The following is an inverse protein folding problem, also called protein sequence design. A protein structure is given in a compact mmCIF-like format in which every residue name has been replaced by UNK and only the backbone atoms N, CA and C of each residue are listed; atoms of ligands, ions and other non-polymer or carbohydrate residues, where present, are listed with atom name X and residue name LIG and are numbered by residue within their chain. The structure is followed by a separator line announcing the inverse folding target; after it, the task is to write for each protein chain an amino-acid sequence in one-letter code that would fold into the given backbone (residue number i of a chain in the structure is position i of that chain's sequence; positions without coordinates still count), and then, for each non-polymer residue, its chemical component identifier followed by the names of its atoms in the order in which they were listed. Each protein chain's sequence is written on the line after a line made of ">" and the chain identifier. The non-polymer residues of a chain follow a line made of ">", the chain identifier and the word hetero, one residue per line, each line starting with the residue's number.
data_IF_958087194997
#
_entry.id   IF_958087194997
#
_cell.length_a   1.000
_cell.length_b   1.000
_cell.length_c   1.000
_cell.angle_alpha   90.00
_cell.angle_beta   90.00
_cell.angle_gamma   90.00
#
_symmetry.space_group_name_H-M   'P 1'
#
loop_
_entity.id
_entity.type
_entity.pdbx_description
1 polymer ?
#
# COMPACT_ATOMS: atom_id res chain seq x y z
N UNK A 1 34.31 28.51 16.28
CA UNK A 1 34.94 30.18 15.97
C UNK A 1 33.11 30.93 15.94
N UNK A 2 32.58 31.94 16.53
CA UNK A 2 31.50 32.71 16.33
C UNK A 2 31.57 34.06 15.70
N UNK A 3 31.71 34.38 14.20
CA UNK A 3 31.62 35.67 13.94
C UNK A 3 31.43 36.66 14.24
N UNK A 4 31.39 37.51 15.25
CA UNK A 4 30.48 38.98 15.75
C UNK A 4 29.15 39.37 15.17
N UNK A 5 28.34 39.80 15.33
CA UNK A 5 27.18 39.87 14.56
C UNK A 5 27.34 41.38 13.79
N UNK A 6 28.46 42.17 13.69
CA UNK A 6 28.79 43.34 13.48
C UNK A 6 29.57 43.05 11.90
N UNK A 7 30.56 42.09 12.24
CA UNK A 7 31.71 41.59 11.23
C UNK A 7 30.07 41.12 10.15
N UNK A 8 29.15 40.12 10.54
CA UNK A 8 28.12 39.34 9.73
C UNK A 8 27.10 40.49 9.27
N UNK A 9 27.05 41.96 9.12
CA UNK A 9 26.05 42.88 8.77
C UNK A 9 26.86 43.53 7.53
N UNK A 10 27.95 43.48 7.32
CA UNK A 10 28.80 43.42 6.13
C UNK A 10 28.64 42.82 5.24
N UNK A 11 28.42 41.13 5.50
CA UNK A 11 28.13 40.59 4.26
C UNK A 11 26.50 39.91 3.86
N UNK A 12 25.65 40.32 5.32
CA UNK A 12 24.53 40.36 5.02
C UNK A 12 24.10 41.26 3.98
N UNK A 13 24.67 42.33 3.11
CA UNK A 13 24.38 43.25 2.07
C UNK A 13 24.67 42.27 0.67
N UNK A 14 24.74 40.90 0.18
CA UNK A 14 25.03 40.14 -0.81
C UNK A 14 24.29 39.51 -0.31
N UNK A 15 22.80 39.43 -1.27
CA UNK A 15 22.54 39.81 -3.14
C UNK A 15 22.30 41.54 -3.06
N UNK A 16 23.03 41.97 -4.01
CA UNK A 16 22.42 43.13 -4.39
C UNK A 16 20.79 43.51 -5.18
N UNK A 17 20.78 42.23 -5.24
CA UNK A 17 19.36 42.01 -6.10
C UNK A 17 18.80 40.72 -6.05
N UNK A 18 17.60 40.27 -5.40
CA UNK A 18 17.25 39.33 -5.43
C UNK A 18 15.69 39.08 -6.49
N UNK A 19 16.27 38.16 -7.60
CA UNK A 19 15.52 37.89 -8.75
C UNK A 19 13.88 37.43 -8.04
N UNK A 20 13.21 37.72 -8.62
CA UNK A 20 11.69 36.88 -7.83
C UNK A 20 11.89 35.22 -8.06
N UNK A 21 11.10 34.68 -7.65
CA UNK A 21 11.07 33.00 -8.02
C UNK A 21 10.43 32.41 -9.54
N UNK A 22 11.65 31.93 -10.13
CA UNK A 22 11.20 31.73 -11.63
C UNK A 22 10.22 30.69 -11.35
N UNK A 23 8.82 30.82 -12.38
CA UNK A 23 8.11 30.01 -12.49
C UNK A 23 8.39 28.94 -13.17
N UNK A 24 8.43 27.88 -12.69
CA UNK A 24 9.30 26.43 -13.63
C UNK A 24 8.13 25.92 -13.95
N UNK A 25 7.41 26.18 -14.55
CA UNK A 25 6.17 25.20 -15.29
C UNK A 25 6.54 23.95 -16.42
N UNK A 26 6.80 23.12 -15.92
CA UNK A 26 6.71 21.84 -16.80
C UNK A 26 5.80 20.94 -17.25
N UNK A 27 5.36 21.57 -18.52
CA UNK A 27 3.68 20.72 -18.82
C UNK A 27 3.43 19.41 -19.07
N UNK A 28 5.08 18.52 -19.06
CA UNK A 28 5.25 17.16 -19.50
C UNK A 28 4.92 16.59 -18.32
N UNK A 29 6.03 17.15 -16.99
CA UNK A 29 5.71 16.59 -15.82
C UNK A 29 4.02 16.93 -15.05
N UNK A 30 3.29 17.95 -15.69
CA UNK A 30 2.58 18.55 -14.55
C UNK A 30 1.34 16.92 -15.32
N UNK A 31 1.42 16.71 -16.77
CA UNK A 31 0.90 16.05 -17.20
C UNK A 31 0.90 14.42 -16.65
N UNK A 32 2.37 14.05 -16.54
CA UNK A 32 2.45 12.91 -15.87
C UNK A 32 2.42 12.54 -14.31
N UNK A 33 2.29 13.63 -13.53
CA UNK A 33 1.56 13.59 -12.34
C UNK A 33 0.09 13.89 -12.27
N UNK A 34 -0.52 14.24 -13.12
CA UNK A 34 -2.27 13.88 -13.09
C UNK A 34 -2.49 12.68 -13.79
N UNK A 35 -1.90 11.99 -14.57
CA UNK A 35 -2.06 10.92 -14.92
C UNK A 35 -2.11 9.41 -13.93
N UNK A 36 -1.01 9.59 -13.22
CA UNK A 36 -0.64 9.34 -11.72
C UNK A 36 -1.85 9.63 -10.06
N UNK A 37 -2.35 10.63 -10.57
CA UNK A 37 -2.58 10.81 -9.51
C UNK A 37 -4.70 11.02 -9.74
N UNK A 38 -5.23 10.15 -7.99
CA UNK A 38 -6.50 9.92 -8.01
C UNK A 38 -7.23 10.22 -7.22
N UNK A 39 -7.99 11.02 -7.20
CA UNK A 39 -8.57 12.43 -6.54
C UNK A 39 -9.38 11.33 -5.49
N UNK A 40 -9.82 11.71 -4.16
CA UNK A 40 -10.90 10.92 -3.20
C UNK A 40 -11.91 11.74 -3.38
N UNK A 41 -13.20 11.66 -3.36
CA UNK A 41 -14.57 12.37 -3.36
C UNK A 41 -15.06 12.90 -1.98
N UNK A 42 -15.04 14.33 -1.94
CA UNK A 42 -15.59 14.75 -1.13
C UNK A 42 -17.37 15.28 -1.14
N UNK A 43 -18.20 14.66 0.25
CA UNK A 43 -19.67 14.88 0.41
C UNK A 43 -19.93 16.30 0.53
N UNK A 44 -18.69 17.22 0.98
CA UNK A 44 -18.87 18.52 1.19
C UNK A 44 -18.30 19.36 0.02
N UNK A 45 -18.96 20.63 -0.19
CA UNK A 45 -18.58 21.66 -1.25
C UNK A 45 -16.82 21.98 -0.82
N UNK A 46 -16.63 21.85 -2.25
CA UNK A 46 -14.88 21.76 -2.81
C UNK A 46 -14.26 23.34 -2.04
N UNK A 47 -15.59 24.30 -1.97
CA UNK A 47 -15.22 25.89 -2.03
C UNK A 47 -15.29 26.39 -0.11
N UNK A 48 -15.38 24.79 0.56
CA UNK A 48 -15.65 25.75 2.34
C UNK A 48 -14.47 25.55 3.09
N UNK A 49 -13.19 25.81 2.90
CA UNK A 49 -12.28 25.38 3.88
C UNK A 49 -10.69 25.76 2.72
N UNK A 50 -9.96 26.62 1.65
CA UNK A 50 -8.74 26.90 1.29
C UNK A 50 -7.93 26.70 2.23
N UNK A 51 -8.37 26.71 3.89
CA UNK A 51 -6.85 26.27 4.69
C UNK A 51 -7.01 24.85 5.46
N UNK A 52 -7.69 24.16 4.55
CA UNK A 52 -7.79 22.75 5.16
C UNK A 52 -6.49 21.69 4.67
N UNK A 53 -6.03 21.38 5.91
CA UNK A 53 -5.05 20.40 5.43
C UNK A 53 -5.24 19.45 3.85
N UNK A 54 -4.57 19.06 2.98
CA UNK A 54 -4.60 18.07 2.37
C UNK A 54 -3.71 16.98 2.33
N UNK A 55 -3.68 16.14 2.04
CA UNK A 55 -2.64 14.62 2.13
C UNK A 55 -2.77 13.97 0.72
N UNK A 56 -1.82 13.58 0.14
CA UNK A 56 -1.34 12.19 -1.03
C UNK A 56 -0.77 11.82 -0.22
N UNK A 57 -2.01 10.31 -0.86
CA UNK A 57 -1.45 8.85 0.01
C UNK A 57 -0.64 8.59 -0.89
N UNK A 58 0.90 7.90 -1.17
CA UNK A 58 1.73 7.50 -2.11
C UNK A 58 1.74 5.96 -2.14
N UNK A 59 1.43 5.25 -2.98
CA UNK A 59 0.77 4.01 -3.39
C UNK A 59 2.05 3.36 -4.47
N UNK A 60 1.94 2.12 -4.51
CA UNK A 60 2.90 1.09 -5.50
C UNK A 60 2.07 1.32 -6.60
N UNK A 61 1.06 1.23 -6.71
CA UNK A 61 -0.10 0.82 -8.12
C UNK A 61 -1.47 0.39 -7.69
N UNK A 62 -2.20 1.18 -8.89
CA UNK A 62 -3.59 0.60 -8.79
C UNK A 62 -4.29 0.05 -9.87
N UNK A 63 -5.42 -0.69 -9.06
CA UNK A 63 -6.23 -1.18 -9.99
C UNK A 63 -7.89 -0.75 -9.99
N UNK A 64 -8.50 -1.58 -10.75
CA UNK A 64 -9.89 -1.46 -11.26
C UNK A 64 -11.10 -1.96 -10.41
N UNK A 65 -11.69 -1.63 -9.37
CA UNK A 65 -12.44 -2.51 -8.81
C UNK A 65 -13.95 -1.76 -9.20
N UNK A 66 -14.98 -2.58 -9.46
CA UNK A 66 -16.72 -2.49 -9.65
C UNK A 66 -17.29 -2.48 -8.80
N UNK A 67 -17.79 -1.59 -8.34
CA UNK A 67 -19.00 -1.52 -7.22
C UNK A 67 -20.37 -0.66 -7.40
N UNK A 68 -21.07 -1.18 -7.47
CA UNK A 68 -22.27 -0.48 -7.02
C UNK A 68 -23.03 0.56 -8.52
N UNK A 69 -21.81 0.00 -9.94
CA UNK A 69 -21.75 0.69 -11.13
C UNK A 69 -20.79 1.50 -11.14
N UNK A 70 -20.15 1.66 -10.43
CA UNK A 70 -18.95 2.70 -10.20
C UNK A 70 -17.78 2.26 -10.16
N UNK A 71 -16.16 2.63 -10.86
CA UNK A 71 -15.43 1.77 -10.98
C UNK A 71 -14.61 2.65 -9.92
N UNK A 72 -14.23 2.02 -8.77
CA UNK A 72 -13.45 2.13 -8.10
C UNK A 72 -11.41 1.91 -7.90
N UNK A 73 -11.09 3.32 -7.78
CA UNK A 73 -9.63 2.91 -8.18
C UNK A 73 -8.75 2.45 -6.52
N UNK A 74 -8.34 1.03 -6.42
CA UNK A 74 -7.94 0.54 -5.50
C UNK A 74 -6.55 0.22 -5.39
N UNK A 75 -5.56 0.55 -4.02
CA UNK A 75 -4.02 -0.30 -4.24
C UNK A 75 -3.92 -1.69 -4.66
N UNK A 76 -3.34 -1.52 -5.53
CA UNK A 76 -2.60 -3.34 -5.30
C UNK A 76 -2.08 -3.98 -4.03
N UNK A 77 -1.63 -3.22 -3.21
CA UNK A 77 -0.78 -3.51 -2.19
C UNK A 77 -1.75 -3.63 -0.96
N UNK A 78 -1.78 -4.70 -0.14
CA UNK A 78 -2.26 -4.57 0.64
C UNK A 78 -2.18 -3.62 2.02
N UNK A 79 -1.08 -3.37 2.58
CA UNK A 79 -0.83 -2.55 3.49
C UNK A 79 -1.33 -0.96 2.78
N UNK A 80 -0.68 -0.39 1.54
CA UNK A 80 -1.27 0.06 1.10
C UNK A 80 -2.57 0.63 0.82
N UNK A 81 -3.62 -0.29 0.55
CA UNK A 81 -5.07 -0.30 0.32
C UNK A 81 -5.34 0.05 1.79
N UNK A 82 -5.19 -0.88 3.08
CA UNK A 82 -5.24 -0.55 4.37
C UNK A 82 -5.36 0.92 4.37
N UNK A 83 -4.18 1.55 4.33
CA UNK A 83 -4.48 2.87 4.92
C UNK A 83 -5.31 4.13 3.85
N UNK A 84 -5.09 3.67 2.56
CA UNK A 84 -6.74 4.06 1.99
C UNK A 84 -8.01 4.04 2.58
N UNK A 85 -8.20 2.69 2.49
CA UNK A 85 -9.48 2.49 3.15
C UNK A 85 -9.70 3.57 4.71
N UNK A 86 -8.55 3.31 5.55
CA UNK A 86 -8.28 4.18 7.22
C UNK A 86 -8.94 5.77 6.88
N UNK A 87 -7.79 5.81 5.85
CA UNK A 87 -7.92 7.58 5.55
C UNK A 87 -9.74 7.71 5.29
N UNK A 88 -9.93 7.26 3.86
CA UNK A 88 -11.12 7.48 3.63
C UNK A 88 -12.21 7.75 4.64
N UNK A 89 -12.28 6.38 5.56
CA UNK A 89 -12.97 6.35 6.75
C UNK A 89 -13.04 7.15 7.64
N UNK A 90 -11.91 7.77 7.82
CA UNK A 90 -11.10 8.48 9.43
C UNK A 90 -11.43 10.14 8.55
N UNK A 91 -11.64 10.71 7.37
CA UNK A 91 -11.85 11.66 6.81
C UNK A 91 -12.98 11.88 6.10
N UNK A 92 -14.39 10.92 6.21
CA UNK A 92 -15.73 10.58 5.82
C UNK A 92 -15.13 11.19 4.16
N UNK A 93 -14.67 10.70 3.95
CA UNK A 93 -14.17 10.90 1.73
C UNK A 93 -14.58 9.50 0.92
N UNK A 94 -15.16 9.22 -0.30
CA UNK A 94 -15.53 8.22 -0.82
C UNK A 94 -14.10 8.05 -1.83
N UNK A 95 -14.16 7.05 -2.16
CA UNK A 95 -13.02 6.13 -2.67
C UNK A 95 -12.69 7.02 -3.99
N UNK A 96 -10.88 7.14 -4.59
CA UNK A 96 -11.20 7.80 -5.80
C UNK A 96 -11.85 6.82 -7.42
N UNK A 97 -12.70 7.64 -8.00
CA UNK A 97 -12.98 7.24 -9.62
C UNK A 97 -12.49 7.76 -10.58
N UNK A 98 -12.13 7.32 -11.65
CA UNK A 98 -12.04 7.68 -13.09
C UNK A 98 -13.05 9.07 -13.60
N UNK A 99 -13.85 9.14 -12.91
CA UNK A 99 -14.98 10.52 -13.34
C UNK A 99 -15.49 10.57 -11.81
N UNK A 100 -14.69 11.71 -10.79
CA UNK A 100 -15.36 11.93 -9.66
C UNK A 100 -16.92 13.12 -10.31
N UNK A 101 -17.37 12.99 -9.64
CA UNK A 101 -18.48 13.90 -9.53
C UNK A 101 -17.95 15.16 -8.54
N UNK A 102 -17.44 14.99 -7.37
CA UNK A 102 -17.19 16.25 -6.76
C UNK A 102 -15.19 15.69 -6.50
N UNK A 103 -14.10 16.02 -7.23
CA UNK A 103 -13.29 16.00 -6.27
C UNK A 103 -12.26 16.30 -5.35
N UNK A 104 -12.39 15.98 -4.48
CA UNK A 104 -11.64 16.55 -3.13
C UNK A 104 -10.15 16.83 -3.37
N UNK A 105 -9.48 17.93 -2.28
CA UNK A 105 -8.22 18.30 -2.44
C UNK A 105 -7.07 16.59 -2.19
N UNK A 106 -7.76 15.90 -1.31
CA UNK A 106 -6.93 14.65 -0.88
C UNK A 106 -6.95 13.85 -2.32
N UNK A 107 -5.50 12.95 -2.44
CA UNK A 107 -5.53 12.19 -3.54
C UNK A 107 -4.88 10.95 -3.20
N UNK A 108 -4.75 9.76 -4.02
CA UNK A 108 -3.97 9.03 -3.94
C UNK A 108 -3.12 9.16 -5.16
N UNK A 109 -1.67 8.69 -4.93
CA UNK A 109 -0.84 9.16 -5.97
C UNK A 109 -0.08 7.72 -6.07
N UNK A 110 0.14 7.05 -7.76
CA UNK A 110 1.19 5.90 -7.64
C UNK A 110 2.66 6.38 -7.86
N UNK A 111 3.31 6.35 -6.84
CA UNK A 111 5.02 6.94 -6.86
C UNK A 111 5.59 5.62 -6.82
N UNK A 112 7.04 5.96 -6.77
CA UNK A 112 8.21 4.84 -6.35
C UNK A 112 8.29 4.63 -4.83
N UNK A 113 8.67 3.58 -4.36
CA UNK A 113 9.27 3.32 -3.38
C UNK A 113 10.45 4.40 -2.93
N UNK A 114 11.31 4.43 -3.75
CA UNK A 114 12.85 5.20 -3.60
C UNK A 114 11.95 7.16 -3.21
N UNK A 115 10.95 7.57 -2.97
CA UNK A 115 10.60 8.60 -2.57
C UNK A 115 11.39 8.97 -1.22
N UNK A 116 11.40 7.46 -0.41
CA UNK A 116 11.77 7.51 1.27
C UNK A 116 12.95 6.38 1.52
N UNK A 117 13.47 7.26 2.66
CA UNK A 117 14.77 6.34 2.51
C UNK A 117 14.95 5.02 3.11
N UNK A 118 13.68 4.56 3.54
CA UNK A 118 13.02 3.52 3.97
C UNK A 118 12.58 2.23 2.79
N UNK A 119 12.53 2.85 1.38
CA UNK A 119 12.42 2.24 0.32
C UNK A 119 11.32 1.52 0.50
N UNK A 120 9.84 1.75 0.88
CA UNK A 120 8.36 1.09 1.41
C UNK A 120 7.40 2.27 0.99
N UNK A 121 6.21 1.53 0.74
CA UNK A 121 5.04 2.23 0.84
C UNK A 121 4.30 1.55 1.62
N UNK A 122 3.14 2.09 2.22
CA UNK A 122 2.78 4.02 1.58
C UNK A 122 3.26 4.93 2.36
N UNK A 123 3.21 5.86 2.19
CA UNK A 123 3.89 6.59 2.50
C UNK A 123 2.68 7.99 2.26
N UNK A 124 2.57 8.68 3.89
CA UNK A 124 1.44 9.97 3.53
C UNK A 124 2.21 11.17 3.57
N UNK A 125 1.95 12.38 2.67
CA UNK A 125 2.91 13.91 2.67
C UNK A 125 1.28 14.52 2.82
N UNK A 126 1.61 14.94 3.91
CA UNK A 126 0.37 15.91 4.36
C UNK A 126 0.97 17.49 4.52
N UNK A 127 0.07 18.12 3.62
CA UNK A 127 0.67 19.82 3.51
C UNK A 127 -0.12 20.32 4.80
N UNK A 128 0.85 21.07 5.47
CA UNK A 128 -0.16 21.82 6.37
C UNK A 128 0.22 23.53 6.09
N UNK A 129 -1.49 24.02 6.13
CA UNK A 129 -1.51 26.05 6.20
C UNK A 129 -0.06 26.32 4.64
N UNK A 130 -0.02 26.18 3.75
CA UNK A 130 0.78 26.95 3.11
C UNK A 130 2.62 26.21 3.18
N UNK A 131 2.64 25.99 4.75
CA UNK A 131 4.40 26.59 4.74
C UNK A 131 5.15 25.46 5.22
N UNK A 132 4.65 24.55 5.74
CA UNK A 132 5.19 22.93 6.20
C UNK A 132 4.63 21.67 5.32
N UNK A 133 5.47 20.79 4.83
CA UNK A 133 5.25 19.59 4.77
C UNK A 133 5.59 18.58 5.58
N UNK A 134 4.78 17.38 5.74
CA UNK A 134 5.26 16.42 6.73
C UNK A 134 4.84 15.24 5.83
N UNK A 135 5.83 14.38 6.16
CA UNK A 135 6.08 12.85 5.63
C UNK A 135 5.83 11.54 6.54
N UNK A 136 4.75 10.78 6.42
CA UNK A 136 4.61 9.87 7.77
C UNK A 136 5.03 8.31 6.99
N UNK A 137 5.96 7.80 7.59
CA UNK A 137 6.45 6.49 6.63
C UNK A 137 5.82 5.37 7.10
N UNK A 138 5.93 4.29 6.07
CA UNK A 138 4.82 2.79 6.19
C UNK A 138 4.85 2.97 7.83
N UNK A 139 6.05 2.58 8.46
CA UNK A 139 5.96 2.29 10.02
C UNK A 139 5.06 3.20 11.03
N UNK A 140 5.76 4.26 10.93
CA UNK A 140 4.62 5.46 11.80
C UNK A 140 3.14 4.99 11.05
N UNK A 141 2.53 4.85 10.15
CA UNK A 141 1.66 4.68 9.38
C UNK A 141 0.69 3.38 10.07
N UNK A 142 1.64 2.09 9.85
CA UNK A 142 0.81 1.25 10.53
C UNK A 142 0.63 1.38 11.46
N UNK A 143 1.64 1.54 12.49
CA UNK A 143 2.03 1.76 14.03
C UNK A 143 0.67 2.73 14.30
N UNK A 144 0.44 3.96 14.25
CA UNK A 144 -0.36 4.86 14.33
C UNK A 144 -2.03 3.96 13.72
N UNK A 145 -2.32 3.88 12.69
CA UNK A 145 -3.83 3.45 12.23
C UNK A 145 -4.19 1.85 13.43
N UNK A 146 -3.06 0.69 13.30
CA UNK A 146 -3.39 -0.60 14.20
C UNK A 146 -2.96 -0.43 15.57
N UNK A 147 -2.60 0.49 16.53
CA UNK A 147 -2.74 1.17 18.03
C UNK A 147 -3.31 1.69 18.25
N UNK A 148 -3.88 2.90 17.54
CA UNK A 148 -4.86 3.85 17.90
C UNK A 148 -6.79 3.50 17.56
N UNK A 149 -6.78 2.71 16.44
CA UNK A 149 -8.58 2.76 15.24
C UNK A 149 -8.32 1.39 15.79
N UNK A 150 -7.87 0.32 16.10
CA UNK A 150 -8.09 -1.19 15.90
C UNK A 150 -7.77 -1.17 17.73
N UNK A 151 -9.09 -0.83 18.53
CA UNK A 151 -9.16 -0.76 19.96
C UNK A 151 -9.24 -1.82 20.70
N UNK A 152 -10.21 -3.08 20.20
CA UNK A 152 -10.79 -4.09 21.04
C UNK A 152 -9.42 -5.35 21.16
N UNK A 153 -9.00 -6.03 22.12
CA UNK A 153 -7.62 -6.65 22.20
C UNK A 153 -7.90 -7.89 21.30
N UNK A 154 -9.47 -8.63 21.25
CA UNK A 154 -9.09 -9.76 20.19
C UNK A 154 -9.14 -9.57 18.51
N UNK A 155 -9.56 -8.13 18.28
CA UNK A 155 -9.20 -8.00 17.06
C UNK A 155 -7.56 -6.87 17.00
N UNK A 156 -7.24 -6.87 17.55
CA UNK A 156 -5.89 -6.64 17.54
C UNK A 156 -5.14 -7.93 17.14
N UNK A 157 -4.91 -8.87 18.46
CA UNK A 157 -4.78 -9.82 18.02
C UNK A 157 -4.75 -10.79 16.53
N UNK A 158 -5.99 -10.84 16.00
CA UNK A 158 -6.48 -10.88 14.47
C UNK A 158 -5.71 -10.00 13.59
N UNK A 159 -5.17 -8.96 14.13
CA UNK A 159 -4.81 -8.12 13.21
C UNK A 159 -3.38 -8.27 13.05
N UNK A 160 -2.93 -8.58 13.76
CA UNK A 160 -1.61 -8.99 14.50
C UNK A 160 -0.72 -10.68 13.31
N UNK A 161 -2.08 -11.27 13.76
CA UNK A 161 -2.53 -12.76 12.76
C UNK A 161 -2.12 -12.17 11.38
N UNK A 162 -2.93 -11.58 10.68
CA UNK A 162 -3.16 -10.86 9.30
C UNK A 162 -1.75 -10.44 8.77
N UNK A 163 -0.86 -9.51 9.60
CA UNK A 163 0.44 -8.76 9.27
C UNK A 163 1.43 -10.12 9.53
N UNK A 164 0.93 -11.47 9.86
CA UNK A 164 2.36 -11.93 10.17
C UNK A 164 1.89 -13.47 9.24
N UNK A 165 0.75 -14.28 9.58
CA UNK A 165 0.46 -15.39 9.02
C UNK A 165 -0.16 -15.16 7.61
N UNK A 166 -1.14 -14.58 7.23
CA UNK A 166 -1.68 -14.06 6.17
C UNK A 166 -0.83 -13.31 5.37
N UNK A 167 0.04 -12.19 5.55
CA UNK A 167 0.96 -11.72 4.83
C UNK A 167 2.07 -11.90 4.44
N UNK A 168 3.10 -13.50 5.45
CA UNK A 168 4.09 -14.02 4.83
C UNK A 168 3.70 -15.01 3.88
N UNK A 169 2.32 -15.85 3.63
CA UNK A 169 1.79 -16.46 3.15
C UNK A 169 1.67 -15.62 1.41
N UNK A 170 1.01 -14.43 1.62
CA UNK A 170 0.45 -13.77 0.32
C UNK A 170 1.87 -13.69 0.00
N UNK A 171 3.24 -13.14 0.50
CA UNK A 171 4.13 -12.53 -0.01
C UNK A 171 5.31 -13.84 -0.75
N UNK A 172 5.13 -15.05 0.23
CA UNK A 172 6.04 -16.46 -0.12
C UNK A 172 5.65 -16.57 -1.60
N UNK A 173 3.85 -16.28 -1.74
CA UNK A 173 3.17 -16.93 -3.13
C UNK A 173 3.41 -16.47 -4.27
N UNK A 174 3.32 -14.81 -3.96
CA UNK A 174 3.86 -13.46 -4.76
C UNK A 174 4.98 -14.12 -5.02
N UNK A 175 6.24 -13.61 -4.31
CA UNK A 175 7.34 -14.14 -4.71
C UNK A 175 7.77 -15.26 -5.68
N UNK A 176 7.44 -16.58 -5.41
CA UNK A 176 7.45 -17.49 -6.35
C UNK A 176 6.61 -17.38 -7.30
N UNK A 177 5.18 -17.56 -7.59
CA UNK A 177 3.97 -18.12 -8.79
C UNK A 177 4.59 -16.34 -9.51
N UNK A 178 4.48 -15.61 -9.39
CA UNK A 178 4.15 -14.44 -10.31
C UNK A 178 5.49 -14.31 -11.23
N UNK A 179 5.56 -14.08 -12.86
CA UNK A 179 6.51 -13.61 -13.51
C UNK A 179 6.67 -12.50 -12.70
N UNK A 180 8.21 -12.04 -13.45
CA UNK A 180 8.68 -10.44 -13.08
C UNK A 180 7.54 -9.48 -13.64
N UNK A 181 7.18 -9.69 -14.84
CA UNK A 181 6.46 -9.10 -15.68
C UNK A 181 4.58 -8.80 -15.19
N UNK A 182 4.36 -10.03 -14.12
CA UNK A 182 3.09 -9.79 -13.24
C UNK A 182 3.47 -9.11 -12.26
N UNK A 183 4.28 -9.75 -11.40
CA UNK A 183 5.01 -8.78 -10.38
C UNK A 183 4.54 -7.38 -10.50
N UNK A 184 5.74 -6.74 -11.14
CA UNK A 184 5.75 -5.30 -12.12
C UNK A 184 4.63 -4.95 -11.85
N UNK A 185 3.34 -5.13 -12.86
CA UNK A 185 2.19 -5.09 -12.65
C UNK A 185 1.62 -4.65 -11.37
N UNK A 186 1.55 -5.46 -10.16
CA UNK A 186 1.26 -4.95 -9.13
C UNK A 186 2.54 -3.81 -8.16
N UNK A 187 3.17 -4.22 -8.43
CA UNK A 187 4.65 -2.89 -7.91
C UNK A 187 5.50 -2.13 -8.25
N UNK A 188 5.39 -1.92 -9.58
CA UNK A 188 6.18 -0.93 -10.12
C UNK A 188 5.66 -0.32 -11.42
N UNK A 189 5.74 1.11 -11.70
CA UNK A 189 4.91 1.53 -12.33
C UNK A 189 5.96 2.11 -14.01
N UNK A 190 5.99 1.35 -14.99
CA UNK A 190 6.16 1.50 -16.23
C UNK A 190 7.94 1.98 -16.20
N UNK A 191 9.04 1.39 -15.44
CA UNK A 191 10.79 1.68 -15.32
C UNK A 191 11.25 0.41 -16.36
N UNK A 192 12.13 0.51 -16.79
CA UNK A 192 12.34 -0.25 -18.44
C UNK A 192 13.38 -1.24 -17.71
N UNK A 193 13.18 -2.68 -18.33
CA UNK A 193 13.06 -4.24 -17.71
C UNK A 193 14.87 -4.23 -16.93
N UNK A 194 15.61 -3.37 -17.04
CA UNK A 194 17.01 -3.94 -16.52
C UNK A 194 16.97 -3.13 -14.84
N UNK A 195 15.96 -2.58 -14.16
CA UNK A 195 16.14 -2.17 -12.48
C UNK A 195 15.52 -2.94 -11.62
N UNK A 196 14.64 -4.08 -12.48
CA UNK A 196 13.16 -4.48 -11.54
C UNK A 196 13.57 -5.72 -10.46
N UNK A 197 15.53 -6.18 -10.52
CA UNK A 197 15.64 -7.46 -9.40
C UNK A 197 15.55 -6.84 -7.99
N UNK A 198 15.75 -5.28 -7.95
CA UNK A 198 15.22 -4.53 -6.65
C UNK A 198 14.04 -4.82 -5.97
N UNK A 199 13.16 -5.00 -6.65
CA UNK A 199 11.67 -4.58 -6.28
C UNK A 199 11.44 -5.65 -5.44
N UNK A 200 11.38 -7.04 -5.54
CA UNK A 200 10.95 -8.20 -4.64
C UNK A 200 11.96 -8.44 -3.44
N UNK A 201 13.48 -7.42 -3.59
CA UNK A 201 14.28 -7.63 -2.91
C UNK A 201 14.13 -6.20 -1.65
N UNK A 202 13.37 -5.35 -1.76
CA UNK A 202 12.65 -3.96 -1.46
C UNK A 202 11.72 -4.44 -0.65
N UNK A 203 10.81 -5.20 -0.83
CA UNK A 203 9.74 -5.54 -0.31
C UNK A 203 10.09 -6.70 0.57
N UNK A 204 10.86 -7.51 0.52
CA UNK A 204 11.30 -8.25 1.14
C UNK A 204 11.99 -7.82 2.63
N UNK A 205 12.03 -6.55 2.57
CA UNK A 205 12.63 -6.18 4.15
C UNK A 205 11.47 -5.29 4.58
N UNK A 206 10.15 -5.50 3.68
CA UNK A 206 9.00 -5.01 4.87
C UNK A 206 8.21 -5.93 5.38
N UNK A 207 7.84 -4.90 6.44
CA UNK A 207 7.02 -5.81 8.06
C UNK A 207 8.27 -7.26 8.16
N UNK A 208 9.49 -6.70 8.70
CA UNK A 208 10.24 -7.60 9.15
C UNK A 208 10.32 -9.56 8.32
N UNK A 209 9.86 -9.37 6.93
CA UNK A 209 9.66 -10.45 6.38
C UNK A 209 10.80 -11.08 5.77
N UNK A 210 11.51 -10.64 5.56
CA UNK A 210 12.93 -11.53 5.99
C UNK A 210 13.70 -11.97 6.67
N UNK A 211 13.31 -11.68 8.07
CA UNK A 211 13.92 -12.39 9.53
C UNK A 211 12.90 -13.22 9.70
N UNK A 212 11.93 -13.29 9.72
CA UNK A 212 10.91 -14.32 9.47
C UNK A 212 11.29 -15.59 8.21
N UNK A 213 11.59 -14.99 7.28
CA UNK A 213 11.28 -16.19 5.79
C UNK A 213 12.95 -15.85 5.50
N UNK A 214 14.25 -15.75 6.29
CA UNK A 214 15.34 -15.79 5.59
C UNK A 214 15.35 -16.88 5.06
N UNK A 215 15.10 -18.21 5.34
CA UNK A 215 15.96 -19.50 4.51
C UNK A 215 14.46 -19.52 3.15
N UNK A 216 13.39 -19.30 3.21
CA UNK A 216 12.58 -18.97 2.00
C UNK A 216 13.47 -18.40 0.66
N UNK A 217 14.22 -16.66 1.19
CA UNK A 217 14.76 -15.92 0.39
C UNK A 217 15.93 -16.31 0.28
N UNK A 218 16.77 -16.74 0.62
CA UNK A 218 17.88 -17.86 0.39
C UNK A 218 17.86 -18.76 -0.75
N UNK A 219 16.89 -19.29 -0.87
CA UNK A 219 16.70 -20.76 -1.57
C UNK A 219 16.07 -19.91 -3.01
N UNK A 220 14.79 -18.80 -2.71
CA UNK A 220 14.87 -18.05 -3.87
C UNK A 220 15.64 -17.18 -4.84
N UNK A 221 16.68 -16.88 -3.65
CA UNK A 221 17.60 -16.31 -4.54
C UNK A 221 18.89 -17.33 -5.35
N UNK A 222 19.27 -18.84 -4.72
CA UNK A 222 19.87 -19.57 -4.86
C UNK A 222 19.57 -19.97 -6.50
N UNK A 223 18.16 -19.81 -6.52
CA UNK A 223 17.75 -20.82 -7.97
C UNK A 223 17.45 -19.79 -8.79
N UNK A 224 17.91 -18.73 -9.22
CA UNK A 224 18.34 -17.77 -9.79
C UNK A 224 19.85 -17.80 -10.40
N UNK A 225 20.63 -18.84 -9.45
CA UNK A 225 22.00 -18.75 -9.94
C UNK A 225 22.07 -20.63 -10.61
N UNK A 226 23.73 -20.33 -11.56
CA UNK A 226 23.37 -21.61 -12.53
C UNK A 226 24.17 -22.31 -11.58
N UNK A 227 23.00 -22.96 -10.80
CA UNK A 227 23.36 -24.38 -10.16
C UNK A 227 23.39 -25.30 -11.25
N UNK A 228 24.24 -26.53 -10.65
CA UNK A 228 24.32 -28.16 -10.93
C UNK A 228 22.66 -28.44 -10.85
N UNK A 229 22.57 -29.69 -11.78
CA UNK A 229 21.03 -29.56 -11.82
C UNK A 229 20.36 -30.55 -10.78
N UNK A 230 21.31 -31.54 -9.42
CA UNK A 230 20.45 -32.10 -8.49
C UNK A 230 20.69 -31.21 -7.72
N UNK A 231 21.27 -29.89 -7.43
CA UNK A 231 20.98 -29.25 -6.48
C UNK A 231 19.70 -28.33 -6.59
N UNK A 232 19.70 -28.12 -8.04
CA UNK A 232 18.54 -27.43 -8.11
C UNK A 232 17.09 -27.80 -8.36
N UNK A 233 16.89 -29.62 -8.61
CA UNK A 233 15.68 -29.94 -8.27
C UNK A 233 15.61 -30.54 -6.29
N UNK A 234 16.37 -30.01 -5.78
CA UNK A 234 16.35 -29.84 -4.15
C UNK A 234 16.32 -28.86 -3.74
N UNK A 235 16.53 -27.75 -4.07
CA UNK A 235 16.25 -26.02 -4.17
C UNK A 235 14.70 -26.20 -4.58
N UNK A 236 14.30 -26.50 -5.70
CA UNK A 236 13.24 -26.10 -5.61
C UNK A 236 11.80 -27.19 -5.22
N UNK A 237 12.28 -28.58 -4.70
CA UNK A 237 11.75 -28.84 -3.57
C UNK A 237 11.16 -28.49 -2.01
N UNK A 238 12.62 -28.08 -1.67
CA UNK A 238 12.37 -27.11 -0.62
C UNK A 238 11.71 -26.44 -0.19
N UNK A 239 12.03 -25.20 -1.98
CA UNK A 239 10.73 -24.19 -2.01
C UNK A 239 9.66 -24.63 -1.54
N UNK A 240 8.92 -25.60 -2.64
CA UNK A 240 7.13 -25.88 -2.51
C UNK A 240 7.34 -26.48 -1.12
N UNK A 241 7.68 -27.02 -0.27
CA UNK A 241 7.57 -27.82 1.13
C UNK A 241 7.36 -26.15 1.36
N UNK A 242 7.76 -25.51 1.80
CA UNK A 242 8.00 -24.20 2.34
C UNK A 242 6.94 -23.20 1.70
N UNK A 243 6.15 -23.54 0.58
CA UNK A 243 4.89 -22.32 0.22
C UNK A 243 3.57 -23.60 0.47
N UNK A 244 3.87 -25.03 0.80
CA UNK A 244 3.09 -25.61 0.93
C UNK A 244 2.75 -25.92 2.52
N UNK A 245 3.62 -25.31 3.36
CA UNK A 245 3.61 -25.37 4.38
C UNK A 245 3.31 -24.17 5.09
N UNK A 246 3.44 -22.96 4.39
CA UNK A 246 2.97 -21.72 4.97
C UNK A 246 1.53 -21.66 4.48
N UNK A 247 0.92 -22.07 3.28
CA UNK A 247 -0.49 -22.13 2.98
C UNK A 247 -1.08 -23.02 3.84
N UNK A 248 -0.52 -23.99 3.91
CA UNK A 248 -1.40 -24.95 5.33
C UNK A 248 -1.65 -24.63 6.73
N UNK A 249 -0.46 -23.38 6.64
CA UNK A 249 -0.61 -23.03 8.39
C UNK A 249 -1.79 -22.20 8.21
N UNK A 250 -1.99 -21.70 7.07
CA UNK A 250 -2.76 -20.16 6.70
C UNK A 250 -4.07 -20.46 6.47
N UNK A 251 -4.34 -21.43 6.28
CA UNK A 251 -5.99 -22.09 5.52
C UNK A 251 -6.97 -22.13 6.92
N UNK A 252 -6.08 -22.84 8.31
CA UNK A 252 -7.03 -23.08 9.34
C UNK A 252 -7.80 -21.64 9.86
N UNK A 253 -6.74 -20.08 9.58
CA UNK A 253 -7.07 -18.87 10.27
C UNK A 253 -7.77 -18.17 9.11
N UNK A 254 -8.09 -18.60 8.12
CA UNK A 254 -8.88 -17.89 6.79
C UNK A 254 -10.17 -18.49 7.24
N UNK A 255 -10.56 -20.32 7.34
CA UNK A 255 -11.57 -20.28 7.88
C UNK A 255 -12.02 -20.31 8.83
N UNK A 256 -11.20 -19.63 9.88
CA UNK A 256 -12.10 -19.29 11.42
C UNK A 256 -12.20 -18.05 11.00
N UNK A 257 -12.19 -16.95 10.25
CA UNK A 257 -12.44 -15.58 9.53
C UNK A 257 -13.81 -15.65 9.20
N UNK A 258 -13.98 -16.89 7.82
CA UNK A 258 -14.76 -16.78 7.21
C UNK A 258 -15.80 -17.53 8.31
N UNK A 259 -15.94 -18.58 9.46
CA UNK A 259 -17.13 -18.43 10.63
C UNK A 259 -17.22 -16.92 11.70
N UNK A 260 -16.34 -16.15 11.29
CA UNK A 260 -16.11 -14.84 12.56
C UNK A 260 -17.28 -13.95 12.15
N UNK A 261 -18.06 -13.75 13.22
CA UNK A 261 -19.50 -12.70 13.63
C UNK A 261 -18.26 -11.47 13.71
N UNK A 262 -18.30 -10.86 12.75
CA UNK A 262 -18.08 -9.18 12.17
C UNK A 262 -19.16 -8.40 12.81
N UNK A 263 -18.77 -7.55 14.08
CA UNK A 263 -19.44 -6.65 14.56
C UNK A 263 -18.81 -5.56 13.66
N UNK A 264 -19.89 -4.46 13.15
CA UNK A 264 -19.87 -3.36 12.39
C UNK A 264 -19.15 -2.31 13.23
N UNK A 265 -19.02 -2.30 14.51
CA UNK A 265 -18.12 -0.75 15.17
C UNK A 265 -16.28 -1.23 15.22
N UNK A 266 -16.19 -2.56 14.15
CA UNK A 266 -15.09 -2.37 14.18
C UNK A 266 -14.25 -2.30 12.36
N UNK A 267 -14.90 -1.21 12.17
CA UNK A 267 -14.19 -0.22 10.79
C UNK A 267 -13.30 -1.02 10.65
N UNK A 268 -12.06 -0.31 11.51
CA UNK A 268 -10.79 -0.54 10.80
C UNK A 268 -10.06 -1.95 10.78
N UNK A 269 -10.97 -3.03 11.44
CA UNK A 269 -10.19 -4.42 11.26
C UNK A 269 -10.71 -4.93 10.63
N UNK A 270 -12.08 -4.66 9.88
CA UNK A 270 -12.79 -4.71 8.54
C UNK A 270 -12.09 -4.50 7.31
N UNK A 271 -11.75 -3.29 7.34
CA UNK A 271 -10.72 -2.37 6.56
C UNK A 271 -9.39 -3.11 6.48
N UNK A 272 -8.88 -3.44 7.37
CA UNK A 272 -7.88 -4.53 7.09
C UNK A 272 -7.79 -5.66 6.76
N UNK A 273 -9.15 -6.19 7.27
CA UNK A 273 -9.18 -7.63 6.56
C UNK A 273 -9.49 -7.84 5.37
N UNK A 274 -10.30 -6.55 4.17
CA UNK A 274 -10.85 -6.64 3.09
C UNK A 274 -9.43 -5.85 2.11
N UNK A 275 -8.84 -5.58 2.72
CA UNK A 275 -7.24 -5.24 2.00
C UNK A 275 -6.57 -5.79 1.53
N UNK A 276 -6.76 -7.24 2.19
CA UNK A 276 -5.77 -8.31 1.73
C UNK A 276 -6.19 -9.24 0.92
N UNK A 277 -7.60 -9.36 1.66
CA UNK A 277 -8.85 -10.35 0.88
C UNK A 277 -8.74 -9.67 -0.84
N UNK A 278 -9.13 -8.21 -0.85
CA UNK A 278 -9.23 -7.81 -2.49
C UNK A 278 -8.29 -7.83 -3.23
N UNK A 279 -6.67 -7.40 -2.77
CA UNK A 279 -5.60 -7.47 -3.44
C UNK A 279 -5.21 -8.88 -3.63
N UNK A 280 -5.37 -10.04 -2.82
CA UNK A 280 -5.19 -11.21 -2.97
C UNK A 280 -6.04 -11.72 -4.85
N UNK A 281 -7.22 -11.40 -4.53
CA UNK A 281 -8.45 -11.67 -6.02
C UNK A 281 -8.24 -10.94 -7.06
N UNK A 282 -7.28 -10.02 -6.56
CA UNK A 282 -6.85 -8.69 -7.58
C UNK A 282 -5.21 -9.69 -8.68
N UNK A 283 -4.94 -10.49 -7.67
CA UNK A 283 -3.57 -10.78 -8.39
C UNK A 283 -3.70 -11.73 -9.68
N UNK A 284 -3.09 -11.32 -11.07
CA UNK A 284 -3.21 -12.03 -12.13
C UNK A 284 -3.64 -13.47 -12.06
N UNK A 285 -4.85 -13.90 -13.28
CA UNK A 285 -5.14 -14.91 -13.63
C UNK A 285 -4.15 -16.03 -14.02
N UNK A 286 -3.70 -15.32 -14.81
CA UNK A 286 -2.46 -16.04 -15.88
C UNK A 286 -1.57 -17.38 -14.91
N UNK A 287 -1.45 -16.90 -14.14
CA UNK A 287 -0.53 -17.88 -12.89
C UNK A 287 -1.88 -18.44 -11.85
N UNK A 288 -1.48 -19.55 -11.34
CA UNK A 288 -1.76 -20.49 -10.19
C UNK A 288 -1.28 -19.95 -8.91
N UNK A 289 -2.76 -19.24 -8.40
CA UNK A 289 -2.39 -18.64 -7.14
C UNK A 289 -3.50 -19.67 -6.19
N UNK A 290 -2.18 -20.62 -5.34
CA UNK A 290 -3.44 -21.30 -4.24
C UNK A 290 -4.45 -20.25 -3.71
N UNK A 291 -3.84 -19.35 -2.98
CA UNK A 291 -4.43 -18.51 -1.92
C UNK A 291 -5.65 -18.08 -2.63
N UNK A 292 -5.91 -17.44 -3.76
CA UNK A 292 -6.89 -16.94 -4.46
C UNK A 292 -7.69 -17.61 -4.77
N UNK A 293 -7.57 -19.28 -5.16
CA UNK A 293 -8.08 -20.10 -5.15
C UNK A 293 -9.08 -20.54 -3.97
N UNK A 294 -8.12 -20.82 -3.31
CA UNK A 294 -8.74 -20.95 -1.62
C UNK A 294 -9.81 -20.53 -1.40
N UNK A 295 -10.03 -18.82 -1.46
CA UNK A 295 -10.48 -17.80 -0.92
C UNK A 295 -11.83 -17.68 -1.92
N UNK A 296 -11.89 -18.03 -3.09
CA UNK A 296 -12.80 -17.65 -4.01
C UNK A 296 -13.86 -18.83 -4.25
N UNK A 297 -13.19 -20.19 -3.04
CA UNK A 297 -13.98 -21.58 -3.09
C UNK A 297 -14.29 -21.66 -2.06
N UNK A 298 -13.79 -20.97 -0.65
CA UNK A 298 -13.84 -21.50 0.46
C UNK A 298 -14.07 -20.94 1.31
N UNK A 299 -14.17 -19.29 1.20
CA UNK A 299 -14.29 -18.08 2.00
C UNK A 299 -14.99 -17.28 1.18
N UNK A 300 -16.28 -17.36 1.03
CA UNK A 300 -17.24 -16.85 0.50
C UNK A 300 -17.70 -15.62 0.98
N UNK A 301 -17.87 -15.74 2.44
CA UNK A 301 -18.79 -14.43 3.72
C UNK A 301 -17.13 -13.64 3.56
N UNK A 302 -16.06 -13.77 3.43
CA UNK A 302 -14.91 -12.83 3.52
C UNK A 302 -14.83 -11.87 2.30
N UNK A 303 -15.60 -12.99 0.57
CA UNK A 303 -15.37 -11.76 0.02
C UNK A 303 -16.67 -11.04 -0.19
N UNK A 304 -17.87 -11.43 0.44
CA UNK A 304 -18.93 -10.37 1.10
C UNK A 304 -18.83 -9.95 1.87
N UNK A 305 -17.71 -9.72 2.84
CA UNK A 305 -17.34 -8.61 3.87
C UNK A 305 -16.70 -7.72 3.32
N UNK A 306 -15.91 -7.83 2.38
CA UNK A 306 -15.09 -6.72 1.38
C UNK A 306 -16.50 -5.66 0.69
N UNK A 307 -17.37 -6.17 0.59
CA UNK A 307 -18.61 -4.69 0.00
C UNK A 307 -18.49 -3.94 1.03
N UNK A 308 -18.78 -5.06 2.23
CA UNK A 308 -19.03 -4.01 3.81
C UNK A 308 -18.05 -2.96 3.93
N UNK A 309 -16.96 -3.06 4.06
CA UNK A 309 -16.06 -2.47 3.88
C UNK A 309 -15.57 -0.97 3.07
N UNK A 310 -16.24 -0.97 1.83
CA UNK A 310 -17.17 0.05 0.88
C UNK A 310 -18.13 0.72 1.59
N UNK A 311 -19.19 0.00 1.71
CA UNK A 311 -20.48 0.99 2.68
C UNK A 311 -20.12 1.99 3.58
N UNK A 312 -18.80 1.85 4.72
CA UNK A 312 -18.44 2.58 5.45
C UNK A 312 -17.86 3.76 4.94
N UNK A 313 -17.27 3.51 3.49
CA UNK A 313 -16.97 4.38 3.15
C UNK A 313 -17.57 5.43 1.90
N UNK A 314 -18.67 4.67 1.68
CA UNK A 314 -19.73 5.60 0.75
C UNK A 314 -20.60 6.48 1.71
N UNK A 315 -21.50 5.83 3.12
CA UNK A 315 -22.28 5.89 3.73
C UNK A 315 -21.57 7.53 4.56
N UNK A 316 -20.88 7.87 4.87
CA UNK A 316 -20.18 9.06 5.90
C UNK A 316 -21.38 9.05 7.06
N UNK A 317 -21.58 7.98 7.62
CA UNK A 317 -22.71 7.63 8.69
C UNK A 317 -21.60 6.98 9.46
N UNK A 318 -20.89 7.77 10.51
CA UNK A 318 -20.41 7.34 11.55
C UNK A 318 -20.85 8.07 13.03
#
# INVERSE_FOLDING_TARGET
>A
MHCPNPLKSLFIKFPLYTYPPISNSDDALSTEIKSKTFYFQSTADPTTDPAANKFILATYNTFDYSYNSSTLKLSTDPWCLFVQLSLAIKNNLQLPTDSPNTPSKHALSILSPHITPSTHLPVLIEDSSHTKRYTRNTIELHSTLSENYITHPSYKLLALSLDTILYDCYFIQLFYYLSNDEFNTLYSHQFESSYFSNSKTQLSTRNNFHQRNNHFLSLLSSSSSPLPPPLLQNSQHNLFKIIESAFSSTKPFLLYLENFTFDTSQTYFIAKLSSYILCILNVPSSTPFPLKQFIKLNCPNLIALTNLSFQFVSNGET
#
